data_IF_673561587827
#
_entry.id   IF_673561587827
#
_cell.length_a   1.000
_cell.length_b   1.000
_cell.length_c   1.000
_cell.angle_alpha   90.00
_cell.angle_beta   90.00
_cell.angle_gamma   90.00
#
_symmetry.space_group_name_H-M   'P 1'
#
loop_
_entity.id
_entity.type
_entity.pdbx_description
1 polymer ?
#
# COMPACT_ATOMS: atom_id res chain seq x y z
N UNK A 1 -2.78 11.89 1.68
CA UNK A 1 -4.15 10.80 2.42
C UNK A 1 -3.90 11.04 3.66
N UNK A 2 -5.48 11.31 4.12
CA UNK A 2 -5.84 11.34 5.49
C UNK A 2 -5.80 9.62 5.86
N UNK A 3 -5.50 9.12 7.12
CA UNK A 3 -5.88 8.24 7.66
C UNK A 3 -4.26 7.01 7.71
N UNK A 4 -3.42 7.90 6.82
CA UNK A 4 -2.47 7.44 6.48
C UNK A 4 -1.09 6.69 7.96
N UNK A 5 -1.28 8.21 8.28
CA UNK A 5 0.14 8.42 9.71
C UNK A 5 -0.65 7.34 10.76
N UNK A 6 -1.61 7.37 10.84
CA UNK A 6 -2.79 6.49 11.86
C UNK A 6 -2.39 4.56 11.64
N UNK A 7 -2.27 4.36 9.95
CA UNK A 7 -2.03 3.18 9.93
C UNK A 7 -0.73 2.63 9.89
N UNK A 8 0.20 3.61 9.51
CA UNK A 8 1.60 2.92 9.56
C UNK A 8 1.90 2.83 10.89
N UNK A 9 1.73 4.05 11.82
CA UNK A 9 2.14 3.55 13.01
C UNK A 9 1.83 2.36 13.85
N UNK A 10 -0.13 2.02 13.40
CA UNK A 10 -0.06 0.77 13.81
C UNK A 10 0.32 -0.44 13.61
N UNK A 11 0.42 -0.30 12.18
CA UNK A 11 1.31 -2.01 11.73
C UNK A 11 2.45 -1.66 12.09
N UNK A 12 3.50 -0.51 12.28
CA UNK A 12 4.72 -0.75 13.06
C UNK A 12 5.14 -1.11 14.57
N UNK A 13 3.90 -0.62 15.42
CA UNK A 13 4.03 -0.86 16.44
C UNK A 13 3.41 -2.19 16.73
N UNK A 14 2.46 -3.38 15.72
CA UNK A 14 2.30 -4.64 15.90
C UNK A 14 3.75 -4.79 14.74
N UNK A 15 4.80 -4.83 14.44
CA UNK A 15 5.78 -5.56 13.37
C UNK A 15 5.54 -6.04 12.70
N UNK A 16 3.90 -5.48 11.93
CA UNK A 16 3.74 -5.93 10.50
C UNK A 16 4.77 -5.34 9.82
N UNK A 17 5.59 -6.30 8.69
CA UNK A 17 6.52 -5.59 7.84
C UNK A 17 5.97 -4.99 6.96
N UNK A 18 6.57 -3.82 6.43
CA UNK A 18 5.98 -2.75 5.31
C UNK A 18 6.52 -2.47 4.57
N UNK A 19 6.41 -2.49 3.02
CA UNK A 19 7.29 -1.53 1.94
C UNK A 19 6.45 -1.14 1.12
N UNK A 20 7.28 0.15 0.67
CA UNK A 20 6.57 1.04 -0.45
C UNK A 20 6.75 0.63 -2.15
N UNK A 21 6.26 0.41 -2.86
CA UNK A 21 6.24 -0.20 -4.19
C UNK A 21 5.85 1.28 -5.58
N UNK A 22 6.95 1.94 -5.56
CA UNK A 22 6.56 2.89 -6.29
C UNK A 22 7.65 2.93 -7.92
N UNK A 23 6.42 3.20 -9.04
CA UNK A 23 6.64 3.20 -10.22
C UNK A 23 7.53 4.30 -10.71
N UNK A 24 7.62 5.28 -9.82
CA UNK A 24 8.55 5.99 -10.06
C UNK A 24 10.39 5.76 -9.66
N UNK A 25 11.48 6.49 -10.25
CA UNK A 25 12.80 5.97 -10.38
C UNK A 25 13.10 6.92 -8.94
N UNK A 26 14.19 5.77 -8.84
CA UNK A 26 14.92 6.64 -7.03
C UNK A 26 15.02 8.05 -6.77
N UNK A 27 15.31 8.56 -7.81
CA UNK A 27 15.45 10.00 -7.34
C UNK A 27 14.77 11.22 -7.52
N UNK A 28 13.56 10.89 -7.97
CA UNK A 28 12.05 11.60 -7.66
C UNK A 28 11.42 10.72 -6.33
N UNK A 29 11.37 9.23 -6.16
CA UNK A 29 11.02 9.23 -4.91
C UNK A 29 11.71 9.50 -3.74
N UNK A 30 13.23 9.33 -3.65
CA UNK A 30 13.69 10.30 -2.33
C UNK A 30 13.64 11.77 -2.67
N UNK A 31 13.19 12.82 -3.29
CA UNK A 31 12.51 14.07 -3.52
C UNK A 31 11.10 14.27 -2.88
N UNK A 32 10.23 13.16 -3.16
CA UNK A 32 8.93 13.19 -2.80
C UNK A 32 9.11 12.96 -1.26
N UNK A 33 9.94 11.61 -0.69
CA UNK A 33 9.92 11.51 0.60
C UNK A 33 10.59 12.13 1.61
N UNK A 34 11.12 13.14 1.15
CA UNK A 34 12.13 13.99 1.54
C UNK A 34 11.08 14.86 2.82
N UNK A 35 10.35 15.42 2.54
CA UNK A 35 9.00 16.51 3.15
C UNK A 35 9.06 15.54 4.40
N UNK A 36 8.62 14.41 4.50
CA UNK A 36 7.95 13.88 5.50
C UNK A 36 8.81 12.43 5.88
N UNK A 37 10.52 12.57 6.20
CA UNK A 37 11.27 11.49 6.67
C UNK A 37 10.47 10.28 7.81
N UNK A 38 9.86 11.10 8.72
CA UNK A 38 9.44 10.29 10.05
C UNK A 38 8.33 8.96 9.52
N UNK A 39 7.82 9.13 7.92
CA UNK A 39 6.69 9.15 7.55
C UNK A 39 7.38 7.23 6.91
N UNK A 40 8.40 7.85 6.26
CA UNK A 40 9.19 7.19 5.10
C UNK A 40 9.99 6.19 6.21
N UNK A 41 10.47 6.68 7.04
CA UNK A 41 11.83 6.10 8.11
C UNK A 41 10.79 4.75 8.67
N UNK A 42 9.59 4.62 8.58
CA UNK A 42 8.90 3.33 9.51
C UNK A 42 8.78 2.22 8.69
N UNK A 43 8.56 2.30 7.57
CA UNK A 43 9.06 1.26 6.09
C UNK A 43 10.02 0.45 6.19
N UNK A 44 9.90 -1.06 5.91
CA UNK A 44 11.37 -1.47 6.42
C UNK A 44 11.70 -1.26 4.77
N UNK A 45 11.50 -1.27 3.70
CA UNK A 45 11.91 -1.06 2.53
C UNK A 45 11.03 -0.27 1.68
N UNK A 46 11.80 0.52 0.32
CA UNK A 46 11.27 1.14 -0.46
C UNK A 46 11.82 1.11 -1.82
N UNK A 47 11.04 -0.13 -2.63
CA UNK A 47 10.92 -0.80 -3.94
C UNK A 47 10.99 0.69 -4.96
N UNK A 48 11.57 0.90 -5.82
CA UNK A 48 11.13 1.97 -7.01
C UNK A 48 11.12 1.26 -8.35
N UNK A 49 10.96 2.15 -9.11
CA UNK A 49 10.79 1.49 -10.52
C UNK A 49 11.96 0.90 -11.87
N UNK A 50 12.89 1.75 -11.20
CA UNK A 50 13.92 1.43 -11.39
C UNK A 50 15.03 0.37 -11.31
N UNK A 51 14.19 -0.51 -10.37
CA UNK A 51 14.58 -1.91 -9.24
C UNK A 51 14.03 -2.70 -9.70
N UNK A 52 13.32 -2.88 -11.10
CA UNK A 52 12.57 -3.88 -11.88
C UNK A 52 12.78 -3.60 -12.96
N UNK A 53 12.88 -4.79 -13.93
CA UNK A 53 13.09 -4.72 -15.63
C UNK A 53 11.29 -4.48 -16.06
N UNK A 54 10.22 -4.95 -15.50
CA UNK A 54 8.78 -4.50 -15.77
C UNK A 54 7.98 -3.38 -14.76
N UNK A 55 7.55 -2.55 -14.88
CA UNK A 55 6.50 -2.31 -14.80
C UNK A 55 5.16 -2.57 -14.35
N UNK A 56 4.39 -1.78 -13.31
CA UNK A 56 3.11 -2.04 -13.82
C UNK A 56 2.43 -1.61 -14.91
N UNK A 57 1.60 -2.98 -15.16
CA UNK A 57 0.77 -4.15 -14.58
C UNK A 57 1.34 -5.29 -14.56
N UNK A 58 2.71 -5.15 -14.76
CA UNK A 58 3.47 -6.17 -14.32
C UNK A 58 4.01 -6.77 -12.84
N UNK A 59 3.57 -7.93 -12.53
CA UNK A 59 4.02 -7.61 -10.20
C UNK A 59 5.21 -7.97 -10.21
N UNK A 60 6.01 -7.36 -11.15
CA UNK A 60 7.92 -7.03 -10.63
C UNK A 60 8.48 -6.12 -9.31
N UNK A 61 7.19 -5.11 -9.29
CA UNK A 61 7.16 -4.26 -8.28
C UNK A 61 6.94 -4.65 -7.16
N UNK A 62 6.03 -5.40 -6.87
CA UNK A 62 5.76 -6.01 -5.95
C UNK A 62 6.04 -7.30 -5.18
N UNK A 63 6.53 -7.96 -6.16
CA UNK A 63 7.25 -9.07 -5.66
C UNK A 63 8.71 -8.76 -5.31
N UNK A 64 9.75 -7.61 -5.48
CA UNK A 64 10.81 -7.69 -5.19
C UNK A 64 10.35 -6.56 -3.67
N UNK A 65 9.51 -5.83 -3.81
CA UNK A 65 8.78 -5.20 -2.68
C UNK A 65 8.84 -6.86 -1.60
N UNK A 66 7.83 -7.07 -1.63
CA UNK A 66 7.57 -8.69 -1.15
C UNK A 66 8.93 -9.58 -0.56
N UNK A 67 9.87 -9.53 -1.44
CA UNK A 67 11.19 -10.26 -1.26
C UNK A 67 12.16 -8.74 0.09
N UNK A 68 11.87 -8.06 -0.29
CA UNK A 68 13.14 -7.50 0.72
C UNK A 68 12.13 -7.00 2.65
N UNK A 69 10.86 -7.32 2.30
CA UNK A 69 10.54 -7.40 3.50
C UNK A 69 10.46 -9.26 4.29
N UNK A 70 11.28 -10.21 3.84
CA UNK A 70 10.96 -11.48 4.25
C UNK A 70 10.03 -12.06 3.42
N UNK A 71 9.99 -11.89 2.07
CA UNK A 71 9.00 -12.79 0.94
C UNK A 71 8.21 -13.48 1.46
N UNK A 72 6.96 -13.17 2.32
CA UNK A 72 5.92 -13.39 3.12
C UNK A 72 4.94 -14.30 1.71
N UNK A 73 4.17 -15.48 2.21
CA UNK A 73 2.98 -15.53 1.25
C UNK A 73 2.55 -14.75 0.69
N UNK A 74 2.18 -15.01 -1.11
CA UNK A 74 1.65 -13.43 -1.39
C UNK A 74 0.31 -13.32 -0.86
N UNK A 75 -0.77 -14.59 -0.50
CA UNK A 75 -1.45 -14.44 -0.06
C UNK A 75 -2.38 -14.18 1.31
N UNK A 76 -1.06 -13.92 1.93
CA UNK A 76 -0.65 -12.81 3.24
C UNK A 76 0.08 -11.14 3.21
N UNK A 77 0.10 -10.99 1.31
CA UNK A 77 0.45 -9.48 0.95
C UNK A 77 -1.00 -9.06 1.04
N UNK A 78 -0.83 -7.59 1.61
CA UNK A 78 -2.25 -6.68 1.39
C UNK A 78 -1.77 -5.25 0.91
N UNK A 79 -1.68 -4.91 -0.49
CA UNK A 79 -1.95 -3.97 -1.23
C UNK A 79 -2.23 -2.89 -1.49
N UNK A 80 -1.79 -1.51 -0.88
CA UNK A 80 -2.83 -0.05 -0.91
C UNK A 80 -2.34 0.51 -2.13
N UNK A 81 -3.94 0.68 -2.96
CA UNK A 81 -2.81 1.53 -4.81
C UNK A 81 -4.39 2.53 -4.78
N UNK A 82 -3.81 3.20 -5.84
CA UNK A 82 -4.49 4.94 -6.58
C UNK A 82 -5.13 4.56 -7.44
N UNK A 83 -3.97 3.86 -8.43
CA UNK A 83 -4.11 3.32 -9.74
C UNK A 83 -4.52 2.09 -10.58
N UNK A 84 -5.27 1.80 -11.23
CA UNK A 84 -5.84 0.64 -12.49
C UNK A 84 -4.76 -0.34 -12.54
N UNK A 85 -3.62 0.19 -13.08
CA UNK A 85 -2.72 -0.79 -13.00
C UNK A 85 -1.51 -1.03 -12.27
N UNK A 86 -1.76 -0.09 -10.68
CA UNK A 86 -1.40 -0.55 -9.91
C UNK A 86 -2.45 -2.43 -9.33
N UNK A 87 -3.49 -1.82 -9.46
CA UNK A 87 -4.72 -3.22 -8.75
C UNK A 87 -4.34 -3.91 -9.76
N UNK A 88 -4.27 -3.93 -10.82
CA UNK A 88 -3.83 -4.76 -11.75
C UNK A 88 -2.10 -5.80 -11.54
N UNK A 89 -1.07 -4.99 -11.22
CA UNK A 89 -0.04 -5.70 -10.91
C UNK A 89 -0.35 -6.89 -9.65
N UNK A 90 -0.77 -6.01 -8.24
CA UNK A 90 -1.45 -6.75 -7.26
C UNK A 90 -1.85 -7.77 -7.50
N UNK A 91 -3.02 -7.98 -8.65
CA UNK A 91 -3.43 -9.35 -8.70
C UNK A 91 -3.13 -10.36 -9.63
N UNK A 92 -2.15 -9.69 -10.40
CA UNK A 92 -1.47 -10.13 -11.46
C UNK A 92 0.10 -11.38 -10.41
N UNK A 93 0.32 -10.66 -9.12
CA UNK A 93 1.09 -11.01 -7.93
C UNK A 93 0.69 -11.58 -7.02
N UNK A 94 -0.60 -12.55 -7.31
CA UNK A 94 -1.44 -12.99 -6.27
C UNK A 94 -1.89 -12.38 -5.03
N UNK A 95 -1.98 -10.67 -4.91
CA UNK A 95 -1.83 -9.96 -3.49
C UNK A 95 -3.36 -9.88 -3.66
N UNK A 96 -3.90 -9.72 -2.40
CA UNK A 96 -4.92 -8.98 -1.43
C UNK A 96 -4.70 -7.75 -2.43
N UNK A 97 -5.89 -6.46 -2.55
CA UNK A 97 -5.67 -5.26 -2.96
C UNK A 97 -6.65 -4.64 -2.56
N UNK A 98 -6.31 -3.01 -1.67
CA UNK A 98 -7.31 -2.32 -1.59
C UNK A 98 -7.25 -1.21 -2.46
N UNK A 99 -8.23 -0.54 -3.13
CA UNK A 99 -7.88 0.19 -3.77
C UNK A 99 -8.42 1.77 -3.52
N UNK A 100 -7.62 2.80 -3.15
CA UNK A 100 -7.98 4.29 -2.67
C UNK A 100 -7.81 5.08 -3.76
N UNK A 101 -8.51 5.39 -4.32
CA UNK A 101 -8.67 6.04 -5.57
C UNK A 101 -8.61 7.83 -4.80
N UNK A 102 -8.35 8.71 -6.24
CA UNK A 102 -8.76 10.22 -6.31
C UNK A 102 -9.73 9.54 -6.64
N UNK A 103 -11.08 10.82 -5.98
CA UNK A 103 -12.63 10.60 -6.34
C UNK A 103 -12.57 10.88 -7.97
N UNK A 104 -11.58 11.72 -9.03
CA UNK A 104 -12.01 12.01 -10.43
C UNK A 104 -11.88 10.57 -10.74
N UNK A 105 -10.53 9.50 -10.41
CA UNK A 105 -10.07 8.69 -10.92
C UNK A 105 -11.42 7.70 -11.10
N UNK A 106 -11.78 7.31 -9.58
CA UNK A 106 -13.02 6.33 -9.42
C UNK A 106 -14.43 6.91 -10.56
N UNK A 107 -14.74 8.01 -10.89
CA UNK A 107 -15.58 8.51 -11.37
C UNK A 107 -15.20 7.63 -12.91
N UNK A 108 -14.37 7.86 -13.31
CA UNK A 108 -13.67 6.96 -14.86
C UNK A 108 -14.39 5.83 -14.88
N UNK A 109 -14.34 4.62 -14.24
CA UNK A 109 -14.14 3.44 -13.46
C UNK A 109 -15.03 2.70 -12.84
N UNK A 110 -16.62 3.20 -12.86
CA UNK A 110 -17.55 3.71 -12.00
C UNK A 110 -17.99 1.40 -11.83
N UNK A 111 -17.82 1.17 -12.66
CA UNK A 111 -17.56 -0.67 -12.79
C UNK A 111 -16.78 -1.58 -12.46
N UNK A 112 -15.50 -0.69 -11.73
CA UNK A 112 -14.46 -1.19 -11.63
C UNK A 112 -14.95 -2.51 -10.39
N UNK A 113 -14.19 -4.08 -10.90
CA UNK A 113 -14.41 -4.74 -9.71
C UNK A 113 -13.19 -5.74 -9.25
N UNK A 114 -12.09 -5.32 -9.54
CA UNK A 114 -10.90 -6.28 -9.43
C UNK A 114 -10.16 -5.87 -8.56
N UNK A 115 -10.47 -4.99 -7.37
CA UNK A 115 -9.96 -4.88 -6.41
C UNK A 115 -10.99 -5.72 -5.27
N UNK A 116 -10.44 -6.21 -4.45
CA UNK A 116 -10.63 -6.73 -3.00
C UNK A 116 -11.65 -6.07 -1.90
N UNK A 117 -11.22 -4.83 -2.31
CA UNK A 117 -11.97 -3.59 -1.27
C UNK A 117 -11.69 -2.26 -1.69
N UNK A 118 -12.80 -1.28 -1.76
CA UNK A 118 -12.30 -0.09 -2.14
C UNK A 118 -13.11 0.82 -1.25
N UNK A 119 -12.00 1.45 -0.52
CA UNK A 119 -12.02 3.02 0.23
C UNK A 119 -11.78 4.34 -0.22
N UNK A 120 -12.63 5.21 0.25
CA UNK A 120 -11.61 6.48 0.00
C UNK A 120 -10.66 7.27 0.68
N UNK A 121 -10.53 6.60 1.75
CA UNK A 121 -9.97 6.98 3.12
C UNK A 121 -9.44 6.38 3.83
N UNK A 122 -8.14 6.09 4.30
CA UNK A 122 -7.02 4.83 4.67
C UNK A 122 -7.86 5.39 6.51
N UNK A 123 -8.55 6.17 6.51
CA UNK A 123 -9.48 6.12 7.50
C UNK A 123 -10.52 5.22 8.17
N UNK A 124 -11.13 4.73 6.49
CA UNK A 124 -12.12 3.94 6.21
C UNK A 124 -11.89 2.23 6.47
N UNK A 125 -10.14 2.14 6.21
CA UNK A 125 -9.95 0.70 6.27
C UNK A 125 -10.14 -0.12 7.86
N UNK A 126 -10.82 -1.18 7.57
CA UNK A 126 -10.76 -2.27 8.97
C UNK A 126 -9.57 -3.12 8.58
N UNK A 127 -8.53 -3.33 9.70
CA UNK A 127 -7.15 -4.44 9.75
C UNK A 127 -7.65 -5.56 9.88
N UNK A 128 -9.15 -5.95 10.83
CA UNK A 128 -9.40 -6.93 11.13
C UNK A 128 -10.26 -7.82 9.92
N UNK A 129 -10.81 -7.25 8.88
CA UNK A 129 -11.02 -8.07 7.79
C UNK A 129 -9.74 -8.66 6.98
N UNK A 130 -8.87 -8.49 7.09
CA UNK A 130 -7.66 -9.02 6.71
C UNK A 130 -6.34 -9.47 8.02
N UNK A 131 -6.97 -10.13 8.39
CA UNK A 131 -6.02 -10.71 9.88
C UNK A 131 -5.05 -10.07 10.35
N UNK A 132 -5.36 -8.68 10.35
CA UNK A 132 -4.11 -7.33 11.15
C UNK A 132 -4.95 -7.17 12.31
N UNK A 133 -4.36 -7.00 13.32
CA UNK A 133 -4.79 -6.49 14.75
C UNK A 133 -5.63 -4.98 14.80
N UNK A 134 -6.82 -5.43 15.38
CA UNK A 134 -7.69 -3.65 14.99
C UNK A 134 -6.64 -2.79 16.06
N UNK A 135 -7.65 -1.72 15.28
CA UNK A 135 -7.02 -0.17 15.76
C UNK A 135 -6.82 -0.39 17.02
N UNK A 136 -6.44 0.34 18.28
CA UNK A 136 -6.36 0.84 18.91
C UNK A 136 -7.79 1.54 19.45
N UNK A 137 -8.47 1.37 20.69
CA UNK A 137 -9.95 2.18 20.71
C UNK A 137 -9.35 3.22 20.81
N UNK A 138 -9.53 4.46 20.09
CA UNK A 138 -9.78 5.94 20.54
C UNK A 138 -10.41 6.13 21.79
N UNK A 139 -9.42 6.31 22.70
CA UNK A 139 -9.61 6.38 23.91
C UNK A 139 -10.66 7.63 24.03
N UNK A 140 -12.17 7.71 23.89
CA UNK A 140 -13.05 8.75 24.39
C UNK A 140 -12.55 9.70 24.77
N UNK A 141 -11.59 10.88 24.47
CA UNK A 141 -11.33 11.84 25.50
C UNK A 141 -12.76 12.33 26.44
N UNK A 142 -13.18 12.41 27.01
CA UNK A 142 -14.42 12.74 27.57
C UNK A 142 -14.58 15.16 27.90
#
# INVERSE_FOLDING_TARGET
>A
MPGVMRLVKHLKKHRIPMAIASKSVRKFVNVKTSVNRELFNMFDNVTCGDDVKNLKPAPDLFFAAREAIGNPPTNQCLVFEDSINGIKAAKNANMKVIWVPNPMVAELYPDINIADEIIFSLNDFDPTKYELPPFDEESSSA
#
